data_IF_787632338141
#
_entry.id   IF_787632338141
#
_cell.length_a   1.000
_cell.length_b   1.000
_cell.length_c   1.000
_cell.angle_alpha   90.00
_cell.angle_beta   90.00
_cell.angle_gamma   90.00
#
_symmetry.space_group_name_H-M   'P 1'
#
loop_
_entity.id
_entity.type
_entity.pdbx_description
1 polymer ?
#
# COMPACT_ATOMS: atom_id res chain seq x y z
N UNK A 1 -10.17 -16.89 16.88
CA UNK A 1 -10.40 -17.68 15.87
C UNK A 1 -11.47 -17.32 14.38
N UNK A 2 -12.72 -16.60 14.54
CA UNK A 2 -13.12 -16.05 13.33
C UNK A 2 -12.14 -15.43 12.51
N UNK A 3 -11.99 -14.39 12.90
CA UNK A 3 -10.99 -13.53 12.20
C UNK A 3 -10.23 -13.78 11.30
N UNK A 4 -9.04 -14.74 12.11
CA UNK A 4 -8.54 -15.67 11.67
C UNK A 4 -8.52 -16.13 10.12
N UNK A 5 -10.41 -16.69 10.33
CA UNK A 5 -10.50 -17.53 9.27
C UNK A 5 -11.17 -16.50 8.60
N UNK A 6 -11.87 -15.35 8.44
CA UNK A 6 -11.66 -14.10 7.69
C UNK A 6 -10.76 -13.41 6.72
N UNK A 7 -9.10 -13.69 7.81
CA UNK A 7 -7.34 -13.19 6.95
C UNK A 7 -7.48 -14.02 5.80
N UNK A 8 -7.52 -15.10 6.06
CA UNK A 8 -7.10 -16.16 5.24
C UNK A 8 -7.59 -16.30 3.72
N UNK A 9 -9.16 -16.82 4.08
CA UNK A 9 -10.36 -16.43 2.86
C UNK A 9 -9.78 -15.31 2.00
N UNK A 10 -9.59 -14.17 2.82
CA UNK A 10 -9.35 -12.38 2.06
C UNK A 10 -8.03 -12.64 1.53
N UNK A 11 -7.18 -13.26 2.15
CA UNK A 11 -5.71 -13.01 1.44
C UNK A 11 -5.83 -14.66 -0.05
N UNK A 12 -6.21 -15.73 0.40
CA UNK A 12 -6.67 -16.39 -0.60
C UNK A 12 -7.35 -16.30 -2.34
N UNK A 13 -8.01 -15.17 -1.88
CA UNK A 13 -9.01 -14.67 -2.87
C UNK A 13 -8.36 -13.58 -3.52
N UNK A 14 -7.41 -12.55 -2.80
CA UNK A 14 -6.36 -11.99 -3.18
C UNK A 14 -5.01 -12.26 -4.46
N UNK A 15 -4.37 -13.56 -3.65
CA UNK A 15 -4.03 -14.31 -4.18
C UNK A 15 -4.32 -15.14 -5.80
N UNK A 16 -5.58 -15.52 -5.74
CA UNK A 16 -6.17 -16.27 -6.94
C UNK A 16 -6.40 -14.80 -8.25
N UNK A 17 -7.01 -13.02 -7.32
CA UNK A 17 -6.84 -12.24 -8.51
C UNK A 17 -5.41 -12.47 -9.01
N UNK A 18 -4.38 -12.42 -8.38
CA UNK A 18 -3.10 -11.89 -9.01
C UNK A 18 -2.47 -13.13 -9.42
N UNK A 19 -3.28 -14.75 -8.88
CA UNK A 19 -2.71 -16.01 -10.16
C UNK A 19 -3.41 -15.70 -11.49
N UNK A 20 -5.01 -14.89 -11.40
CA UNK A 20 -5.70 -14.72 -12.74
C UNK A 20 -4.49 -14.09 -13.58
N UNK A 21 -4.36 -12.59 -13.05
CA UNK A 21 -3.21 -11.71 -14.01
C UNK A 21 -2.20 -12.11 -14.31
N UNK A 22 -1.81 -13.23 -13.49
CA UNK A 22 0.15 -13.92 -14.10
C UNK A 22 -0.51 -14.74 -15.34
N UNK A 23 -1.77 -15.53 -15.11
CA UNK A 23 -2.03 -16.48 -16.01
C UNK A 23 -2.03 -15.94 -17.48
N UNK A 24 -3.24 -14.68 -17.15
CA UNK A 24 -3.49 -14.06 -18.36
C UNK A 24 -2.27 -13.11 -19.32
N UNK A 25 -1.29 -12.53 -18.33
CA UNK A 25 0.12 -12.40 -19.06
C UNK A 25 0.50 -13.28 -19.70
N UNK A 26 0.56 -14.56 -18.88
CA UNK A 26 1.48 -15.85 -19.72
C UNK A 26 0.65 -16.39 -20.48
N UNK A 27 -0.17 -16.19 -20.84
CA UNK A 27 -1.02 -16.91 -22.04
C UNK A 27 -1.66 -15.59 -22.85
N UNK A 28 -0.39 -14.28 -22.89
CA UNK A 28 -0.59 -13.66 -23.62
C UNK A 28 -1.83 -12.55 -23.92
N UNK A 29 -2.94 -12.76 -23.06
CA UNK A 29 -4.48 -12.24 -23.04
C UNK A 29 -4.15 -10.75 -22.42
N UNK A 30 -3.07 -10.09 -21.30
CA UNK A 30 -2.90 -9.31 -20.68
C UNK A 30 -1.77 -9.30 -21.54
N UNK A 31 -0.82 -8.47 -22.63
CA UNK A 31 0.38 -8.02 -23.01
C UNK A 31 0.81 -6.50 -22.36
N UNK A 32 2.11 -6.37 -22.81
CA UNK A 32 2.54 -5.11 -21.95
C UNK A 32 1.95 -3.99 -22.25
N UNK A 33 1.58 -3.82 -23.37
CA UNK A 33 0.79 -2.31 -23.26
C UNK A 33 -0.73 -2.50 -22.84
N UNK A 34 -1.46 -3.46 -22.81
CA UNK A 34 -2.99 -3.78 -22.21
C UNK A 34 -2.43 -3.74 -20.10
N UNK A 35 -1.24 -4.63 -19.93
CA UNK A 35 -1.26 -4.21 -18.62
C UNK A 35 -0.67 -2.98 -18.09
N UNK A 36 0.22 -1.90 -18.96
CA UNK A 36 0.12 -0.77 -18.78
C UNK A 36 -1.17 0.05 -18.45
N UNK A 37 -2.33 -0.11 -19.32
CA UNK A 37 -3.26 0.57 -19.46
C UNK A 37 -4.10 0.49 -17.81
N UNK A 38 -4.20 -1.10 -17.76
CA UNK A 38 -4.51 -1.49 -16.71
C UNK A 38 -4.14 -0.84 -15.34
N UNK A 39 -3.00 -0.66 -15.52
CA UNK A 39 -2.10 -0.01 -14.06
C UNK A 39 -2.35 1.56 -14.15
N UNK A 40 -2.87 1.93 -15.18
CA UNK A 40 -3.03 3.83 -15.53
C UNK A 40 -4.64 4.20 -15.24
N UNK A 41 -5.24 3.04 -15.36
CA UNK A 41 -6.96 2.97 -14.67
C UNK A 41 -6.82 3.26 -13.07
N UNK A 42 -6.20 2.18 -12.76
CA UNK A 42 -5.84 1.89 -11.25
C UNK A 42 -5.45 3.32 -10.77
N UNK A 43 -3.67 3.38 -11.23
CA UNK A 43 -3.50 4.58 -10.79
C UNK A 43 -3.54 6.17 -10.96
N UNK A 44 -4.58 5.86 -11.83
CA UNK A 44 -4.72 7.61 -12.21
C UNK A 44 -6.25 8.18 -12.51
N UNK A 45 -7.40 6.84 -12.37
CA UNK A 45 -8.68 7.51 -12.06
C UNK A 45 -9.31 6.57 -11.12
N UNK A 46 -9.20 4.59 -10.44
CA UNK A 46 -9.83 4.49 -9.86
C UNK A 46 -8.99 4.36 -8.29
N UNK A 47 -8.19 4.42 -8.23
CA UNK A 47 -6.90 4.75 -6.60
C UNK A 47 -7.65 6.27 -6.06
N UNK A 48 -7.83 7.51 -6.78
CA UNK A 48 -7.72 8.34 -6.56
C UNK A 48 -9.48 8.69 -6.45
N UNK A 49 -10.22 7.55 -7.24
CA UNK A 49 -11.43 8.19 -6.86
C UNK A 49 -12.15 7.02 -4.99
N UNK A 50 -11.60 5.84 -5.34
CA UNK A 50 -11.67 5.17 -3.99
C UNK A 50 -11.11 6.19 -2.52
N UNK A 51 -9.88 6.84 -2.92
CA UNK A 51 -9.28 7.17 -1.68
C UNK A 51 -10.26 8.67 -1.52
N UNK A 52 -10.76 9.51 -2.48
CA UNK A 52 -11.54 10.68 -2.05
C UNK A 52 -13.07 10.06 -1.58
N UNK A 53 -13.39 8.84 -1.97
CA UNK A 53 -14.78 8.58 -1.54
C UNK A 53 -14.89 7.89 -0.36
N UNK A 54 -13.76 7.59 0.36
CA UNK A 54 -13.31 6.70 1.56
C UNK A 54 -13.09 7.86 2.81
N UNK A 55 -12.47 9.01 2.02
CA UNK A 55 -12.24 10.58 2.96
C UNK A 55 -13.63 10.65 3.33
N UNK A 56 -13.95 11.34 2.21
CA UNK A 56 -15.53 11.75 2.50
C UNK A 56 -16.67 11.81 3.15
N UNK A 57 -16.38 9.81 3.13
CA UNK A 57 -17.77 9.17 3.71
C UNK A 57 -17.00 9.15 5.11
N UNK A 58 -15.50 8.99 6.00
CA UNK A 58 -14.92 8.28 7.37
C UNK A 58 -14.91 9.35 7.69
N UNK A 59 -14.23 10.39 7.25
CA UNK A 59 -13.64 11.26 7.64
C UNK A 59 -14.42 12.92 8.47
N UNK A 60 -14.32 13.17 9.63
CA UNK A 60 -14.94 14.27 10.39
C UNK A 60 -13.87 14.92 11.56
N UNK A 61 -14.51 16.42 11.85
CA UNK A 61 -13.46 16.46 12.94
C UNK A 61 -13.17 15.89 14.64
N UNK A 62 -13.52 14.95 14.53
CA UNK A 62 -13.69 13.70 15.72
C UNK A 62 -12.50 13.03 15.25
N UNK A 63 -12.89 12.10 14.16
CA UNK A 63 -11.72 11.33 13.81
C UNK A 63 -10.41 11.74 13.81
N UNK A 64 -10.62 12.96 12.62
CA UNK A 64 -9.09 13.45 12.33
C UNK A 64 -8.14 13.94 13.61
N UNK A 65 -8.87 14.65 14.54
CA UNK A 65 -8.54 14.25 16.26
C UNK A 65 -8.51 13.23 16.82
N UNK A 66 -8.24 12.14 16.25
CA UNK A 66 -8.35 11.21 16.61
C UNK A 66 -6.90 10.39 15.80
N UNK A 67 -6.89 10.63 14.87
CA UNK A 67 -6.37 10.05 14.14
C UNK A 67 -5.10 11.43 13.29
N UNK A 68 -4.59 12.04 13.61
CA UNK A 68 -3.59 13.09 13.58
C UNK A 68 -2.32 12.56 13.47
N UNK A 69 -1.93 11.33 13.65
CA UNK A 69 -1.17 11.06 13.92
C UNK A 69 -0.40 9.78 12.96
N UNK A 70 -1.39 9.12 12.23
CA UNK A 70 -1.45 8.14 11.52
C UNK A 70 -0.59 8.55 9.75
N UNK A 71 -1.00 9.79 9.53
CA UNK A 71 0.16 10.26 8.55
C UNK A 71 1.43 9.91 8.86
N UNK A 72 1.81 10.64 10.20
CA UNK A 72 3.47 10.76 10.91
C UNK A 72 3.99 9.17 10.65
N UNK A 73 3.06 8.25 11.17
CA UNK A 73 3.20 6.79 11.39
C UNK A 73 4.49 6.43 10.55
N UNK A 74 4.25 6.44 9.21
CA UNK A 74 5.08 5.57 7.92
C UNK A 74 6.55 6.57 8.40
N UNK A 75 6.92 7.61 8.81
CA UNK A 75 8.02 8.25 8.79
C UNK A 75 9.31 7.08 9.49
N UNK A 76 8.71 7.08 10.85
CA UNK A 76 9.58 6.47 12.11
C UNK A 76 9.48 4.88 11.24
N UNK A 77 8.56 4.08 10.75
CA UNK A 77 8.81 3.12 10.69
C UNK A 77 9.25 2.54 9.21
N UNK A 78 9.55 3.84 8.17
CA UNK A 78 10.64 3.82 7.23
C UNK A 78 11.55 4.23 7.95
N UNK A 79 12.31 5.08 8.45
CA UNK A 79 13.38 5.21 9.34
C UNK A 79 14.27 3.49 9.70
N UNK A 80 13.39 3.04 10.56
CA UNK A 80 13.75 1.71 11.04
C UNK A 80 13.99 0.82 10.06
N UNK A 81 13.25 0.20 9.44
CA UNK A 81 13.15 -0.44 7.87
C UNK A 81 14.88 0.25 7.06
N UNK A 82 15.26 1.54 6.95
CA UNK A 82 16.32 2.07 6.69
C UNK A 82 17.47 1.74 7.54
N UNK A 83 17.32 1.73 8.57
CA UNK A 83 18.37 1.52 9.62
C UNK A 83 18.63 0.02 9.68
N UNK A 84 17.24 -0.81 10.08
CA UNK A 84 17.53 -2.41 9.58
C UNK A 84 18.89 -2.71 8.18
N UNK A 85 17.97 -2.19 6.91
CA UNK A 85 18.56 -2.36 5.40
C UNK A 85 19.87 -1.98 5.64
N UNK A 86 20.70 -1.13 6.54
CA UNK A 86 21.89 -0.70 6.44
C UNK A 86 23.06 -1.79 6.91
N UNK A 87 22.14 -2.78 8.36
CA UNK A 87 23.04 -4.03 8.41
C UNK A 87 22.86 -4.70 7.35
N UNK A 88 21.73 -5.31 6.80
CA UNK A 88 21.12 -6.37 5.93
C UNK A 88 21.62 -6.21 4.62
N UNK A 89 22.26 -4.94 3.93
CA UNK A 89 22.41 -4.47 2.75
C UNK A 89 23.82 -4.99 2.38
N UNK A 90 24.97 -4.50 3.62
CA UNK A 90 26.15 -5.34 2.92
C UNK A 90 26.48 -6.57 2.93
N UNK A 91 25.80 -7.42 4.07
CA UNK A 91 25.45 -9.27 4.39
C UNK A 91 24.84 -9.50 3.03
N UNK A 92 24.04 -9.04 2.11
CA UNK A 92 23.72 -9.70 1.15
C UNK A 92 23.99 -8.92 -0.06
N UNK A 93 24.35 -7.47 -0.38
CA UNK A 93 24.35 -6.91 -1.99
C UNK A 93 25.81 -6.38 -1.30
N UNK A 94 26.28 -6.31 -2.73
CA UNK A 94 27.61 -6.11 -3.78
C UNK A 94 27.72 -4.28 -3.58
N UNK A 95 28.03 -3.46 -3.46
CA UNK A 95 28.14 -2.25 -3.90
C UNK A 95 27.52 -1.64 -4.61
N UNK A 96 27.69 -1.93 -5.44
CA UNK A 96 26.35 -1.71 -6.76
C UNK A 96 24.90 -1.66 -6.35
N UNK A 97 24.68 -2.88 -5.39
CA UNK A 97 23.09 -3.49 -5.63
C UNK A 97 23.00 -2.63 -4.02
N UNK A 98 23.34 -2.20 -3.30
CA UNK A 98 23.37 -1.66 -2.13
C UNK A 98 21.82 -0.54 -1.92
N UNK A 99 22.03 0.32 -2.64
CA UNK A 99 20.95 1.19 -2.80
C UNK A 99 19.67 1.00 -2.78
N UNK A 100 19.86 -0.23 -3.88
CA UNK A 100 18.45 -0.76 -4.33
C UNK A 100 18.08 -1.95 -3.59
N UNK A 101 18.76 -2.39 -2.36
CA UNK A 101 18.23 -3.26 -1.42
C UNK A 101 17.65 -2.28 -0.46
N UNK A 102 18.67 -1.35 -0.35
CA UNK A 102 17.74 -0.58 0.87
C UNK A 102 16.50 0.41 0.44
N UNK A 103 16.16 0.71 -0.70
CA UNK A 103 15.02 1.08 -1.11
C UNK A 103 13.94 -0.05 -1.11
N UNK A 104 14.08 -1.22 -1.36
CA UNK A 104 13.19 -2.27 -1.34
C UNK A 104 12.94 -2.85 -0.03
N UNK A 105 13.56 -2.51 0.67
CA UNK A 105 13.43 -3.00 2.51
C UNK A 105 13.07 -1.52 3.13
N UNK A 106 13.05 -0.71 2.45
CA UNK A 106 12.45 0.75 2.79
C UNK A 106 11.02 1.39 2.60
N UNK A 107 10.43 0.27 1.39
CA UNK A 107 9.19 0.47 0.45
C UNK A 107 8.46 -0.60 0.82
N UNK A 108 7.47 -0.72 1.78
CA UNK A 108 6.50 -1.95 1.70
C UNK A 108 5.45 -1.60 0.88
N UNK A 109 4.06 -2.50 0.35
CA UNK A 109 3.24 -2.03 -0.11
C UNK A 109 2.12 -1.66 1.05
N UNK A 110 1.94 -0.06 0.65
CA UNK A 110 1.10 0.43 1.79
C UNK A 110 -0.75 0.22 1.85
N UNK A 111 -1.01 -0.51 0.43
CA UNK A 111 -2.64 -0.10 -0.17
C UNK A 111 -3.13 -1.09 -0.64
N UNK A 112 -2.36 -1.66 -1.82
CA UNK A 112 -3.07 -2.46 -2.52
C UNK A 112 -3.08 -3.92 -1.79
N UNK A 113 -2.68 -4.56 -0.90
CA UNK A 113 -3.05 -5.76 -0.26
C UNK A 113 -3.13 -5.16 1.08
N UNK A 114 -2.69 -4.43 1.48
CA UNK A 114 -3.28 -4.00 3.07
C UNK A 114 -4.86 -3.73 3.48
N UNK A 115 -5.38 -2.92 2.56
CA UNK A 115 -6.34 -2.65 2.04
C UNK A 115 -7.47 -3.55 2.25
N UNK A 116 -7.89 -4.51 1.05
CA UNK A 116 -8.69 -5.36 1.84
C UNK A 116 -9.19 -6.40 2.90
N UNK A 117 -7.68 -6.50 3.12
CA UNK A 117 -7.72 -7.28 4.65
C UNK A 117 -8.10 -6.38 5.68
N UNK A 118 -7.61 -5.16 6.07
CA UNK A 118 -8.40 -4.14 6.39
C UNK A 118 -9.74 -3.52 6.64
N UNK A 119 -10.43 -3.84 5.37
CA UNK A 119 -11.65 -3.47 5.40
C UNK A 119 -12.61 -4.59 5.65
N UNK A 120 -12.04 -6.11 5.28
CA UNK A 120 -12.76 -7.53 5.97
C UNK A 120 -13.05 -7.15 7.42
N UNK A 121 -11.72 -6.61 8.47
CA UNK A 121 -11.59 -6.88 9.33
C UNK A 121 -12.47 -5.47 10.18
N UNK A 122 -12.35 -4.48 9.07
CA UNK A 122 -12.82 -3.19 10.44
C UNK A 122 -13.79 -2.40 9.72
N UNK A 123 -13.74 -3.06 8.55
CA UNK A 123 -14.59 -1.96 7.28
C UNK A 123 -14.50 -0.38 7.29
N UNK A 124 -15.04 0.41 6.96
CA UNK A 124 -14.68 2.11 6.75
C UNK A 124 -13.82 2.47 7.66
N UNK A 125 -13.30 2.18 8.93
CA UNK A 125 -12.81 2.63 9.82
C UNK A 125 -11.09 2.25 9.66
N UNK A 126 -10.41 0.70 9.49
CA UNK A 126 -9.79 0.35 8.63
C UNK A 126 -9.53 0.79 7.61
N UNK A 127 -9.65 1.12 6.57
CA UNK A 127 -9.86 1.66 5.35
C UNK A 127 -9.49 3.12 5.64
N UNK A 128 -9.87 3.75 6.53
CA UNK A 128 -9.37 5.16 7.00
C UNK A 128 -8.14 5.62 7.18
N UNK A 129 -7.51 4.28 8.47
CA UNK A 129 -6.51 3.94 9.02
C UNK A 129 -5.20 3.67 7.82
N UNK A 130 -5.77 2.78 6.96
CA UNK A 130 -4.35 2.66 5.85
C UNK A 130 -4.72 3.59 4.77
N UNK A 131 -5.97 4.48 4.48
CA UNK A 131 -5.43 5.50 3.75
C UNK A 131 -4.74 6.75 3.99
N UNK A 132 -4.78 7.21 5.30
CA UNK A 132 -4.15 8.29 6.18
C UNK A 132 -2.72 7.75 6.83
N UNK A 133 -2.12 6.53 6.75
CA UNK A 133 -1.26 6.36 6.74
C UNK A 133 -0.35 6.27 5.29
N UNK A 134 -1.17 6.40 4.24
CA UNK A 134 -0.55 6.07 2.69
C UNK A 134 -0.15 7.54 2.28
N UNK A 135 -0.74 8.41 2.71
CA UNK A 135 -0.36 10.30 2.77
C UNK A 135 1.40 9.98 3.33
N UNK A 136 1.86 9.76 4.45
CA UNK A 136 2.82 9.65 4.57
C UNK A 136 3.63 8.58 4.44
N UNK A 137 3.06 7.40 3.92
CA UNK A 137 3.79 6.22 2.61
C UNK A 137 4.53 7.32 1.76
N UNK A 138 3.60 7.66 1.22
CA UNK A 138 3.79 8.26 -0.41
C UNK A 138 4.85 9.34 -0.16
N UNK A 139 5.20 10.25 1.07
CA UNK A 139 5.58 11.58 1.24
C UNK A 139 6.82 10.80 1.39
N UNK A 140 7.20 9.57 2.34
CA UNK A 140 8.63 9.11 2.71
C UNK A 140 8.77 8.22 1.42
N UNK A 141 8.13 7.20 0.75
CA UNK A 141 8.77 6.63 -0.61
C UNK A 141 9.18 7.50 -2.14
N UNK A 142 8.44 8.82 -1.83
CA UNK A 142 9.07 9.79 -2.85
C UNK A 142 9.90 10.44 -2.46
N UNK A 143 10.44 10.67 -1.46
CA UNK A 143 11.80 11.70 -0.48
C UNK A 143 12.55 10.99 -0.23
N UNK A 144 12.48 9.63 0.56
CA UNK A 144 13.58 9.44 1.29
C UNK A 144 13.90 8.00 0.41
N UNK A 145 12.93 7.43 -0.47
CA UNK A 145 13.25 5.98 -1.29
C UNK A 145 13.67 6.68 -2.47
N UNK A 146 13.48 7.92 -3.04
CA UNK A 146 14.33 8.62 -4.09
C UNK A 146 15.49 8.95 -4.04
N UNK A 147 15.76 10.12 -2.58
CA UNK A 147 16.86 9.87 -2.44
C UNK A 147 18.02 8.89 -2.23
N UNK A 148 17.29 7.80 -1.69
CA UNK A 148 18.21 6.73 -1.48
C UNK A 148 18.73 6.11 -2.86
N UNK A 149 18.22 5.75 -4.19
CA UNK A 149 18.37 5.70 -5.32
C UNK A 149 19.28 6.37 -6.05
N UNK A 150 18.68 7.63 -6.03
CA UNK A 150 19.39 8.50 -6.94
C UNK A 150 20.17 10.08 -5.71
N UNK A 151 19.88 9.88 -4.83
CA UNK A 151 20.39 10.85 -4.08
C UNK A 151 20.43 12.46 -4.36
N UNK A 152 18.78 12.94 -4.80
CA UNK A 152 18.50 14.15 -5.29
C UNK A 152 16.98 13.99 -4.56
N UNK A 153 16.97 14.98 -3.70
CA UNK A 153 15.66 15.20 -3.01
C UNK A 153 15.07 16.19 -4.07
N UNK A 154 15.26 17.45 -4.27
CA UNK A 154 14.59 18.00 -5.17
C UNK A 154 13.86 17.76 -6.46
N UNK A 155 14.09 16.75 -6.70
CA UNK A 155 13.69 16.20 -8.18
C UNK A 155 12.53 15.11 -7.43
N UNK A 156 13.05 14.56 -6.01
CA UNK A 156 11.73 13.54 -5.58
C UNK A 156 10.47 14.71 -4.97
N UNK A 157 10.66 15.95 -4.57
CA UNK A 157 9.33 16.51 -4.16
C UNK A 157 8.50 17.36 -4.92
N UNK A 158 9.20 17.75 -6.65
CA UNK A 158 7.91 17.76 -7.43
C UNK A 158 7.50 17.02 -7.85
N UNK A 159 7.99 15.56 -7.76
CA UNK A 159 6.90 14.91 -7.88
C UNK A 159 5.93 14.38 -6.99
N UNK A 160 6.33 14.60 -5.84
CA UNK A 160 4.93 14.73 -5.03
C UNK A 160 3.71 15.39 -5.35
N UNK A 161 3.89 16.82 -6.02
CA UNK A 161 3.04 17.72 -6.37
C UNK A 161 1.97 17.04 -7.77
N UNK A 162 2.72 15.91 -8.36
CA UNK A 162 2.08 15.57 -9.33
C UNK A 162 1.29 14.32 -8.87
N UNK A 163 1.59 13.63 -7.37
CA UNK A 163 0.44 12.24 -7.17
C UNK A 163 -0.91 12.95 -7.16
N UNK A 164 -2.03 12.69 -7.85
CA UNK A 164 -3.50 12.51 -7.76
C UNK A 164 -3.75 11.87 -6.79
N UNK A 165 -3.04 11.14 -6.17
CA UNK A 165 -3.97 10.09 -4.82
C UNK A 165 -3.70 11.22 -3.63
N UNK A 166 -2.74 11.87 -3.67
CA UNK A 166 -2.34 12.53 -2.60
C UNK A 166 -3.48 13.53 -2.57
N UNK A 167 -3.42 14.50 -3.45
CA UNK A 167 -4.53 15.63 -4.55
C UNK A 167 -5.85 14.97 -3.94
N UNK A 168 -6.73 13.95 -4.38
CA UNK A 168 -7.48 13.10 -3.95
C UNK A 168 -7.84 13.20 -2.11
N UNK A 169 -7.06 12.63 -1.48
CA UNK A 169 -7.24 12.55 -0.31
C UNK A 169 -7.62 13.99 0.72
N UNK A 170 -6.10 15.29 0.02
CA UNK A 170 -6.52 16.09 0.57
C UNK A 170 -8.06 16.90 0.38
N UNK A 171 -8.33 16.75 -1.43
CA UNK A 171 -9.86 17.27 -1.73
C UNK A 171 -11.00 16.54 -0.80
N UNK A 172 -10.61 15.39 -0.59
CA UNK A 172 -12.18 14.13 0.05
C UNK A 172 -12.07 14.85 1.64
N UNK A 173 -11.18 14.92 1.93
CA UNK A 173 -10.94 15.73 3.35
C UNK A 173 -11.76 17.04 3.87
N UNK A 174 -10.94 17.62 2.80
CA UNK A 174 -11.40 19.07 2.73
C UNK A 174 -13.29 19.32 2.59
N UNK A 175 -13.70 18.19 1.15
CA UNK A 175 -14.97 18.26 1.10
C UNK A 175 -16.12 18.17 2.16
N UNK A 176 -15.32 16.43 3.03
CA UNK A 176 -15.85 16.22 3.60
C UNK A 176 -16.24 16.97 5.50
N UNK A 177 -15.01 18.07 5.66
CA UNK A 177 -15.00 18.88 6.73
C UNK A 177 -16.29 20.14 6.38
N UNK A 178 -15.70 20.58 5.21
CA UNK A 178 -16.73 21.68 5.12
C UNK A 178 -17.95 21.38 4.24
N UNK A 179 -18.61 20.21 3.96
CA UNK A 179 -20.06 19.89 3.38
C UNK A 179 -20.35 18.74 4.30
N UNK A 180 -20.29 18.57 5.94
CA UNK A 180 -20.76 17.91 6.29
C UNK A 180 -21.93 16.87 5.83
N UNK A 181 -23.01 17.44 5.18
CA UNK A 181 -24.35 16.78 4.56
C UNK A 181 -23.95 15.85 3.05
N UNK A 182 -22.86 16.54 2.49
CA UNK A 182 -22.21 15.51 1.54
C UNK A 182 -21.86 13.86 2.14
N UNK A 183 -21.69 13.22 3.02
CA UNK A 183 -21.36 12.14 3.55
C UNK A 183 -22.48 11.38 3.22
N UNK A 184 -23.61 11.94 3.07
CA UNK A 184 -25.36 11.87 3.13
C UNK A 184 -25.25 11.25 1.77
N UNK A 185 -24.48 11.32 0.53
CA UNK A 185 -24.79 11.58 -0.59
C UNK A 185 -24.37 9.97 -1.26
N UNK A 186 -23.81 9.02 -0.26
CA UNK A 186 -23.54 7.61 -0.68
C UNK A 186 -24.97 6.82 -0.51
N UNK A 187 -25.80 7.55 0.65
CA UNK A 187 -26.95 6.18 0.51
C UNK A 187 -27.83 7.44 -0.36
N UNK A 188 -28.09 6.49 -0.92
CA UNK A 188 -29.15 6.72 -2.17
C UNK A 188 -30.80 6.87 -2.10
N UNK A 189 -31.01 6.11 -1.06
CA UNK A 189 -32.43 6.20 0.19
C UNK A 189 -32.84 7.59 0.89
N UNK A 190 -31.27 8.34 1.51
CA UNK A 190 -31.20 9.38 1.97
C UNK A 190 -30.62 10.76 0.89
N UNK A 191 -31.00 10.70 -0.47
CA UNK A 191 -30.64 11.73 -1.33
C UNK A 191 -31.66 12.71 -1.51
N UNK A 192 -31.19 13.61 -1.23
CA UNK A 192 -32.48 14.97 -1.52
C UNK A 192 -32.90 14.98 -3.01
N UNK A 193 -34.35 15.40 -2.98
CA UNK A 193 -35.05 15.39 -3.68
C UNK A 193 -34.51 16.39 -4.98
N UNK A 194 -34.16 17.26 -4.61
CA UNK A 194 -33.40 18.36 -5.70
C UNK A 194 -32.94 18.13 -6.63
N UNK A 195 -32.98 18.69 -7.84
CA UNK A 195 -32.28 18.48 -8.88
C UNK A 195 -30.93 18.19 -8.38
N UNK A 196 -30.27 19.45 -7.91
CA UNK A 196 -29.13 19.77 -7.23
C UNK A 196 -28.22 18.51 -6.22
N UNK A 197 -29.43 17.79 -5.47
CA UNK A 197 -29.17 16.63 -4.99
C UNK A 197 -28.54 15.35 -5.24
N UNK A 198 -29.89 15.52 -6.76
CA UNK A 198 -29.87 14.02 -7.36
C UNK A 198 -28.45 14.46 -8.19
N UNK A 199 -27.87 15.10 -8.92
CA UNK A 199 -26.99 15.07 -9.82
C UNK A 199 -25.46 15.15 -8.38
N UNK A 200 -25.47 15.51 -7.56
CA UNK A 200 -24.07 15.30 -6.44
C UNK A 200 -24.31 13.85 -5.81
N UNK A 201 -25.38 13.28 -5.60
CA UNK A 201 -25.43 11.98 -5.01
C UNK A 201 -24.88 10.74 -6.71
N UNK A 202 -25.41 11.53 -7.98
CA UNK A 202 -24.61 10.56 -8.78
C UNK A 202 -23.63 10.76 -9.03
N UNK A 203 -22.79 11.46 -8.73
CA UNK A 203 -21.42 11.57 -9.29
C UNK A 203 -20.51 10.74 -7.77
N UNK A 204 -21.16 11.27 -6.57
CA UNK A 204 -20.33 10.32 -5.24
C UNK A 204 -20.66 9.31 -6.08
N UNK A 205 -21.48 8.92 -6.22
CA UNK A 205 -21.70 6.86 -6.33
C UNK A 205 -21.28 6.40 -7.91
N UNK A 206 -21.43 7.63 -8.92
CA UNK A 206 -20.35 6.69 -10.04
C UNK A 206 -18.60 7.11 -9.52
N UNK A 207 -18.26 7.91 -8.49
CA UNK A 207 -17.04 7.59 -7.98
C UNK A 207 -16.87 6.85 -7.02
N UNK A 208 -17.41 5.99 -6.32
CA UNK A 208 -17.17 4.67 -5.79
C UNK A 208 -17.56 3.64 -6.14
N UNK A 209 -18.25 3.88 -7.26
CA UNK A 209 -18.11 2.48 -8.74
C UNK A 209 -16.86 2.37 -8.70
N UNK A 210 -16.72 3.34 -9.21
CA UNK A 210 -15.39 3.95 -10.26
C UNK A 210 -14.13 3.12 -9.24
N UNK A 211 -14.00 3.88 -7.85
CA UNK A 211 -13.04 3.33 -7.00
C UNK A 211 -13.24 1.84 -6.34
N UNK A 212 -14.11 1.24 -6.42
CA UNK A 212 -14.50 -0.52 -5.97
C UNK A 212 -13.93 -0.81 -6.76
N UNK A 213 -13.45 -0.69 -8.08
CA UNK A 213 -12.69 -1.52 -9.15
C UNK A 213 -11.12 -1.64 -8.83
N UNK A 214 -10.89 -0.49 -7.92
CA UNK A 214 -9.78 -0.36 -7.54
C UNK A 214 -8.59 -1.53 -6.97
N UNK A 215 -9.26 -2.68 -6.30
CA UNK A 215 -8.76 -4.06 -5.42
C UNK A 215 -8.45 -4.64 -6.44
N UNK A 216 -10.01 -5.22 -6.83
CA UNK A 216 -9.75 -6.31 -7.84
C UNK A 216 -9.13 -5.99 -9.19
N UNK A 217 -8.77 -5.19 -9.91
CA UNK A 217 -8.08 -4.32 -11.29
C UNK A 217 -6.66 -4.35 -10.56
N UNK A 218 -6.21 -3.89 -9.76
CA UNK A 218 -4.53 -3.68 -9.02
C UNK A 218 -3.76 -5.06 -8.53
N UNK A 219 -5.13 -6.13 -8.08
CA UNK A 219 -4.53 -7.57 -8.28
C UNK A 219 -4.01 -8.13 -9.33
N UNK A 220 -5.25 -8.31 -10.23
CA UNK A 220 -4.83 -8.70 -11.66
C UNK A 220 -3.47 -7.67 -12.42
N UNK A 221 -3.48 -6.39 -12.13
CA UNK A 221 -2.04 -5.96 -12.75
C UNK A 221 -1.48 -6.25 -11.96
N UNK A 222 -1.42 -6.68 -10.79
CA UNK A 222 0.22 -6.84 -9.46
C UNK A 222 0.47 -8.50 -10.59
N UNK A 223 -0.54 -9.65 -10.71
CA UNK A 223 -0.25 -10.67 -10.96
C UNK A 223 0.16 -10.65 -12.77
N UNK A 224 -0.77 -9.49 -13.60
CA UNK A 224 0.39 -9.62 -14.64
C UNK A 224 1.91 -9.43 -15.08
N UNK A 225 1.93 -7.47 -14.52
CA UNK A 225 3.58 -7.38 -13.56
C UNK A 225 4.32 -8.36 -13.61
N UNK A 226 4.02 -9.40 -12.67
CA UNK A 226 4.62 -10.86 -11.85
C UNK A 226 5.07 -11.74 -13.30
N UNK A 227 3.87 -11.97 -13.78
CA UNK A 227 4.23 -12.40 -15.11
C UNK A 227 4.82 -12.39 -16.24
N UNK A 228 5.44 -11.03 -16.19
CA UNK A 228 5.98 -10.11 -17.29
C UNK A 228 7.68 -10.65 -16.68
N UNK A 229 8.26 -10.50 -15.57
CA UNK A 229 9.43 -10.95 -14.45
C UNK A 229 9.72 -12.46 -15.05
N UNK A 230 11.21 -12.11 -16.17
CA UNK A 230 11.66 -13.95 -16.01
C UNK A 230 12.80 -13.95 -14.74
N UNK A 231 11.87 -14.76 -14.08
CA UNK A 231 12.43 -15.28 -12.62
C UNK A 231 12.90 -16.80 -12.65
N UNK A 232 14.12 -17.35 -12.90
CA UNK A 232 14.30 -18.53 -12.44
C UNK A 232 14.31 -18.63 -10.54
N UNK A 233 13.78 -19.43 -10.30
CA UNK A 233 13.96 -19.05 -8.71
C UNK A 233 14.99 -20.24 -8.57
N UNK A 234 16.01 -21.34 -9.31
CA UNK A 234 17.16 -21.54 -9.44
C UNK A 234 18.30 -20.76 -9.20
N UNK A 235 18.06 -19.39 -9.55
CA UNK A 235 19.43 -18.51 -9.66
C UNK A 235 19.10 -17.30 -9.66
N UNK A 236 18.62 -17.27 -8.19
CA UNK A 236 17.68 -15.80 -7.51
C UNK A 236 19.18 -15.47 -6.91
N UNK A 237 19.54 -13.99 -6.85
CA UNK A 237 21.02 -13.74 -6.62
C UNK A 237 20.39 -13.45 -4.85
N UNK A 238 21.26 -13.50 -4.06
CA UNK A 238 21.64 -13.41 -2.82
C UNK A 238 20.79 -12.29 -2.06
N UNK A 239 21.31 -11.02 -2.75
CA UNK A 239 20.44 -9.88 -2.31
C UNK A 239 18.93 -10.00 -2.28
N UNK A 240 18.22 -10.51 -3.06
CA UNK A 240 16.73 -10.86 -3.29
C UNK A 240 16.46 -11.63 -1.75
N UNK A 241 17.03 -12.67 -1.40
CA UNK A 241 16.75 -13.29 -0.07
C UNK A 241 17.01 -12.49 0.76
N UNK A 242 17.69 -11.38 1.17
CA UNK A 242 18.43 -10.53 2.24
C UNK A 242 16.71 -9.60 2.31
N UNK A 243 16.39 -8.96 0.84
CA UNK A 243 15.37 -8.16 1.11
C UNK A 243 13.64 -8.66 1.58
N UNK A 244 13.58 -10.23 0.94
CA UNK A 244 12.27 -10.74 1.46
C UNK A 244 12.71 -10.95 2.94
N UNK A 245 13.85 -11.49 3.44
CA UNK A 245 13.70 -12.08 5.08
C UNK A 245 13.33 -10.52 5.99
N UNK A 246 14.59 -9.27 5.27
CA UNK A 246 14.32 -8.21 6.04
C UNK A 246 13.14 -7.78 6.36
N UNK A 247 12.09 -7.41 5.01
CA UNK A 247 10.55 -6.88 5.21
C UNK A 247 9.61 -7.92 5.33
N UNK A 248 9.63 -9.29 5.37
CA UNK A 248 8.70 -10.50 6.04
C UNK A 248 8.57 -10.84 7.27
N UNK A 249 10.46 -11.00 7.60
CA UNK A 249 11.03 -10.96 8.75
C UNK A 249 10.91 -9.70 10.04
N UNK A 250 12.15 -8.93 9.56
CA UNK A 250 12.74 -8.17 10.15
C UNK A 250 11.71 -6.82 10.28
N UNK A 251 11.09 -6.48 9.43
CA UNK A 251 10.49 -5.34 9.48
C UNK A 251 8.85 -5.46 11.20
N UNK A 252 8.51 -6.49 10.46
CA UNK A 252 6.87 -7.01 11.03
C UNK A 252 7.23 -6.77 12.96
N UNK A 253 8.34 -7.61 13.15
CA UNK A 253 8.80 -8.12 14.18
C UNK A 253 9.00 -7.04 15.20
N UNK A 254 10.59 -5.62 14.45
CA UNK A 254 10.65 -4.85 15.05
C UNK A 254 9.29 -3.55 15.19
N UNK A 255 8.11 -3.65 14.01
CA UNK A 255 6.68 -2.91 14.38
C UNK A 255 6.25 -3.45 16.29
N UNK A 256 6.22 -4.79 15.62
CA UNK A 256 6.27 -5.35 17.17
C UNK A 256 6.28 -4.59 18.23
N UNK A 257 8.20 -4.85 18.43
CA UNK A 257 8.39 -4.70 19.89
C UNK A 257 8.72 -3.13 19.94
N UNK A 258 8.14 -1.95 18.80
CA UNK A 258 7.97 -0.53 19.35
C UNK A 258 6.97 -0.19 19.67
N UNK A 259 5.70 -0.96 18.83
CA UNK A 259 4.44 -1.18 19.53
C UNK A 259 4.40 -1.39 21.06
N UNK A 260 5.39 -2.48 21.63
CA UNK A 260 5.27 -2.86 22.93
C UNK A 260 6.31 -1.73 23.64
N UNK A 261 7.42 -1.32 23.16
CA UNK A 261 7.65 -0.12 23.56
C UNK A 261 7.04 1.27 24.13
N UNK A 262 6.53 1.47 22.94
CA UNK A 262 5.36 2.85 22.92
C UNK A 262 4.26 2.52 23.99
N UNK A 263 4.22 1.14 24.40
CA UNK A 263 2.79 0.68 25.51
C UNK A 263 3.21 0.87 26.59
N UNK A 264 4.79 0.60 27.16
CA UNK A 264 6.25 0.53 28.41
C UNK A 264 6.07 2.02 28.44
N UNK A 265 6.06 2.95 27.32
CA UNK A 265 6.39 4.23 28.01
C UNK A 265 4.66 5.05 28.12
N UNK A 266 3.99 4.29 28.51
CA UNK A 266 2.46 5.17 28.80
C UNK A 266 1.63 5.76 27.01
N UNK A 267 2.25 5.32 25.96
CA UNK A 267 1.27 5.25 24.62
C UNK A 267 0.48 4.21 24.42
N UNK A 268 -0.54 4.41 24.25
CA UNK A 268 -1.20 2.93 23.46
C UNK A 268 -2.32 3.63 22.44
N UNK A 269 -1.77 2.96 21.42
CA UNK A 269 -2.63 3.23 19.94
C UNK A 269 -3.94 1.98 20.43
N UNK A 270 -5.23 3.04 19.96
CA UNK A 270 -6.35 1.85 19.55
C UNK A 270 -6.10 0.25 18.88
N UNK A 271 -6.48 -0.51 19.29
CA UNK A 271 -5.56 -2.09 18.76
C UNK A 271 -6.16 -2.43 17.56
N UNK A 272 -6.91 -1.62 16.85
CA UNK A 272 -7.51 -1.62 15.68
C UNK A 272 -6.08 -1.07 14.62
N UNK A 273 -5.51 -0.03 15.46
CA UNK A 273 -4.54 0.79 14.21
C UNK A 273 -3.27 0.10 14.64
N UNK A 274 -3.26 -0.42 16.12
CA UNK A 274 -1.74 -1.27 16.27
C UNK A 274 -2.05 -2.29 14.86
N UNK A 275 -3.19 -3.38 14.76
CA UNK A 275 -3.16 -4.83 13.97
C UNK A 275 -3.47 -4.20 12.27
N UNK A 276 -3.95 -2.78 12.46
CA UNK A 276 -3.61 -2.63 11.04
C UNK A 276 -1.95 -2.17 10.55
N UNK A 277 -0.96 -1.60 11.72
CA UNK A 277 0.19 -0.86 11.44
C UNK A 277 0.95 -2.28 11.76
N UNK A 278 0.73 -3.41 11.99
CA UNK A 278 1.47 -4.62 12.15
C UNK A 278 1.10 -5.31 10.21
N UNK A 279 -0.20 -5.29 9.87
CA UNK A 279 -0.11 -5.60 8.96
C UNK A 279 0.45 -5.08 8.01
N UNK A 280 0.41 -3.34 8.19
CA UNK A 280 1.19 -2.67 6.59
C UNK A 280 2.79 -2.87 7.16
N UNK A 281 3.39 -3.30 8.15
CA UNK A 281 4.25 -3.57 8.14
C UNK A 281 5.10 -5.24 7.47
N UNK A 282 3.88 -6.14 7.80
CA UNK A 282 4.04 -7.25 7.44
C UNK A 282 4.39 -7.35 5.42
N UNK A 283 3.77 -6.52 4.85
CA UNK A 283 3.48 -6.65 3.91
C UNK A 283 4.85 -6.47 2.75
N UNK A 284 4.96 -7.25 1.69
CA UNK A 284 6.00 -7.71 0.35
C UNK A 284 6.24 -5.45 0.09
N UNK A 285 7.34 -6.13 -0.32
CA UNK A 285 7.57 -4.54 -1.40
C UNK A 285 6.71 -4.22 -2.30
N UNK A 286 6.55 -2.73 -2.51
CA UNK A 286 5.43 -2.61 -3.34
C UNK A 286 6.15 -2.38 -4.62
N UNK A 287 4.97 -2.59 -5.43
CA UNK A 287 5.11 -3.06 -6.78
C UNK A 287 5.60 -2.09 -7.88
N UNK A 288 5.46 -0.50 -7.26
CA UNK A 288 6.32 0.51 -7.89
C UNK A 288 7.48 0.23 -7.88
N UNK A 289 7.69 -0.31 -6.89
CA UNK A 289 9.54 -0.28 -6.76
C UNK A 289 10.17 -0.58 -7.84
N UNK A 290 9.78 -1.68 -8.45
CA UNK A 290 10.77 -1.77 -9.81
C UNK A 290 10.67 -0.90 -11.01
N UNK A 291 9.74 0.22 -10.95
CA UNK A 291 9.91 1.02 -11.73
C UNK A 291 10.51 2.28 -11.75
N UNK A 292 10.42 2.27 -10.01
CA UNK A 292 11.06 4.03 -9.80
C UNK A 292 13.10 3.13 -9.43
N UNK A 293 12.97 1.97 -9.31
CA UNK A 293 14.39 1.25 -9.16
C UNK A 293 15.03 1.52 -10.91
N UNK A 294 14.59 1.13 -11.96
CA UNK A 294 14.68 1.83 -13.50
C UNK A 294 14.66 3.03 -13.21
N UNK A 295 13.36 4.06 -13.27
CA UNK A 295 13.49 5.28 -13.14
C UNK A 295 14.99 5.88 -12.90
N UNK A 296 14.79 5.46 -11.87
CA UNK A 296 16.03 6.70 -10.57
C UNK A 296 17.36 5.86 -10.39
N UNK A 297 17.94 5.13 -11.56
CA UNK A 297 19.26 4.39 -11.68
C UNK A 297 19.71 3.36 -10.48
N UNK A 298 18.23 2.59 -10.00
CA UNK A 298 18.94 1.31 -9.33
C UNK A 298 18.91 0.06 -10.06
N UNK A 299 18.80 -0.75 -9.67
CA UNK A 299 18.83 -2.43 -10.27
C UNK A 299 17.89 -3.23 -10.43
N UNK A 300 16.95 -2.38 -11.39
CA UNK A 300 15.96 -2.96 -11.77
C UNK A 300 15.23 -4.18 -11.53
N UNK A 301 15.98 -5.24 -12.38
CA UNK A 301 15.98 -6.52 -11.97
C UNK A 301 16.11 -7.42 -10.69
N UNK A 302 16.58 -6.73 -9.78
CA UNK A 302 16.75 -7.08 -8.60
C UNK A 302 15.87 -6.90 -7.83
N UNK A 303 15.13 -5.59 -8.37
CA UNK A 303 13.85 -5.00 -7.56
C UNK A 303 12.71 -5.66 -7.58
N UNK A 304 12.92 -6.20 -9.56
CA UNK A 304 11.43 -6.84 -10.03
C UNK A 304 11.52 -8.18 -9.55
N UNK A 305 12.55 -9.14 -9.20
CA UNK A 305 12.41 -9.92 -8.30
C UNK A 305 12.68 -10.13 -6.29
N UNK A 306 12.59 -8.94 -5.75
CA UNK A 306 12.49 -8.63 -4.43
C UNK A 306 11.11 -8.51 -4.79
N UNK A 307 10.46 -7.61 -5.53
CA UNK A 307 8.97 -7.78 -5.64
C UNK A 307 8.43 -8.76 -5.90
N UNK A 308 8.74 -9.77 -6.92
CA UNK A 308 8.40 -11.14 -6.60
C UNK A 308 8.29 -11.89 -5.47
N UNK A 309 9.06 -12.21 -5.34
CA UNK A 309 9.47 -13.33 -4.46
C UNK A 309 9.07 -12.65 -3.17
N UNK A 310 9.38 -11.30 -2.55
CA UNK A 310 9.08 -11.01 -1.41
C UNK A 310 6.83 -11.27 -1.57
N UNK A 311 6.41 -10.79 -2.95
CA UNK A 311 4.98 -11.39 -2.91
C UNK A 311 4.29 -12.36 -2.80
N UNK A 312 5.01 -13.54 -3.36
CA UNK A 312 4.81 -15.08 -3.22
C UNK A 312 5.25 -15.19 -2.06
N UNK A 313 5.94 -15.17 -0.93
CA UNK A 313 6.40 -15.33 0.51
C UNK A 313 5.44 -15.11 1.23
N UNK A 314 5.19 -13.75 1.01
CA UNK A 314 3.76 -12.72 1.95
C UNK A 314 2.70 -14.08 1.95
N UNK A 315 2.11 -14.61 0.94
CA UNK A 315 1.51 -15.55 0.78
C UNK A 315 1.31 -16.39 2.58
N UNK A 316 1.98 -16.48 2.65
CA UNK A 316 2.79 -17.50 4.37
C UNK A 316 3.14 -16.64 5.61
N UNK A 317 3.46 -15.75 4.91
CA UNK A 317 3.85 -14.70 5.65
C UNK A 317 3.10 -13.66 6.71
N UNK A 318 2.22 -13.25 5.83
CA UNK A 318 1.12 -12.36 6.35
C UNK A 318 0.24 -13.10 7.13
N UNK A 319 -0.50 -14.13 6.96
CA UNK A 319 -1.64 -14.98 8.12
C UNK A 319 -0.47 -15.27 8.92
N UNK A 320 0.37 -15.82 8.90
CA UNK A 320 1.27 -16.42 9.99
C UNK A 320 1.43 -15.18 10.83
N UNK A 321 2.24 -14.25 10.55
CA UNK A 321 2.06 -13.05 11.55
C UNK A 321 1.36 -12.31 12.22
N UNK A 322 0.41 -12.11 11.29
CA UNK A 322 -1.30 -11.89 11.99
C UNK A 322 -1.55 -12.46 12.76
N UNK A 323 -1.49 -14.31 12.91
CA UNK A 323 -1.90 -14.90 14.01
C UNK A 323 -0.97 -15.12 15.15
N UNK A 324 -0.07 -14.71 15.35
CA UNK A 324 0.99 -14.56 16.07
C UNK A 324 0.52 -13.03 17.16
N UNK A 325 -0.13 -11.78 16.50
CA UNK A 325 -0.08 -10.59 17.34
C UNK A 325 -1.81 -10.79 17.43
N UNK A 326 -2.66 -10.99 16.77
CA UNK A 326 -4.13 -10.80 17.33
C UNK A 326 -4.34 -11.74 18.42
#
# INVERSE_FOLDING_TARGET
MPEARVVLIKIAGMFLLILAGWLARRRGWLREEASGILSRIVVDAAFPALVFTQMLRTVDVASLRQDWLLPLLPFPLVAIAYLAGLVVAPLFGGKSQRNTVLFLITSPNWVFLPLPIAEALYGGPGVRVILLCNVGAQLALWSIGVWILHGNIAQALRNLTKNIGLWATALGIAVALAFPAVRDLGNLHAAPASLGGIASTAVVDALAMLGSVTIPLSLLAIGAQLGAIPVSLRSLPLPVWGVVLARLLVAPLVTVALGVAFAHAGYRFPQMTRMVLVLVASMPVALVCSVMAERYGGDAQLAAQGVFLSTLFSLLTVPALFFLVS
#
